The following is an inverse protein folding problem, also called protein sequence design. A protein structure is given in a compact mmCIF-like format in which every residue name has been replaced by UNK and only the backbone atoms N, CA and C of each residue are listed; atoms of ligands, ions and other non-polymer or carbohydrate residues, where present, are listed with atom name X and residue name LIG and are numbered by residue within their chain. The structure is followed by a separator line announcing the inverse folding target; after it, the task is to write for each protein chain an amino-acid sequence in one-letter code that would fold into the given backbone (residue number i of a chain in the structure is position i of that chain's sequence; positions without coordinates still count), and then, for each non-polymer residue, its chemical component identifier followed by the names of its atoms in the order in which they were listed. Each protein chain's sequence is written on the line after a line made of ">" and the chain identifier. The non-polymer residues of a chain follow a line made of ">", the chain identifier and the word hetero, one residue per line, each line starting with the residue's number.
data_IF_084064534632
#
_entry.id   IF_084064534632
#
_cell.length_a   1.000
_cell.length_b   1.000
_cell.length_c   1.000
_cell.angle_alpha   90.00
_cell.angle_beta   90.00
_cell.angle_gamma   90.00
#
_symmetry.space_group_name_H-M   'P 1'
#
loop_
_entity.id
_entity.type
_entity.pdbx_description
1 polymer ?
#
# COMPACT_ATOMS: atom_id res chain seq x y z
N UNK A 1 -12.65 8.34 8.60
CA UNK A 1 -12.24 6.95 8.12
C UNK A 1 -11.67 6.30 9.55
N UNK A 2 -10.37 6.60 9.85
CA UNK A 2 -10.25 5.98 11.04
C UNK A 2 -11.07 5.93 12.48
N UNK A 3 -11.62 6.95 12.35
CA UNK A 3 -12.49 7.35 13.54
C UNK A 3 -13.83 6.24 13.29
N UNK A 4 -13.95 5.98 12.45
CA UNK A 4 -15.55 5.03 12.18
C UNK A 4 -14.93 3.40 12.10
N UNK A 5 -13.32 2.84 12.38
CA UNK A 5 -12.77 1.92 12.42
C UNK A 5 -12.33 1.36 11.50
N UNK A 6 -12.28 2.03 10.11
CA UNK A 6 -11.52 1.58 8.44
C UNK A 6 -10.39 1.64 8.89
N UNK A 7 -9.51 0.98 8.65
CA UNK A 7 -8.27 0.86 7.67
C UNK A 7 -7.95 1.18 6.60
N UNK A 8 -7.12 2.08 6.08
CA UNK A 8 -6.64 3.25 4.90
C UNK A 8 -5.65 2.39 4.44
N UNK A 9 -5.50 2.40 3.08
CA UNK A 9 -3.92 1.84 2.38
C UNK A 9 -3.92 3.35 0.96
N UNK A 10 -3.02 3.74 1.63
CA UNK A 10 -2.66 4.39 0.42
C UNK A 10 -1.99 4.30 -0.72
N UNK A 11 -2.45 4.11 -1.73
CA UNK A 11 -1.03 4.18 -2.56
C UNK A 11 -0.83 5.26 -3.52
N UNK A 12 0.32 5.53 -3.99
CA UNK A 12 1.17 6.79 -4.40
C UNK A 12 1.03 6.57 -6.07
N UNK A 13 0.49 7.58 -6.82
CA UNK A 13 0.96 7.54 -7.97
C UNK A 13 2.53 6.88 -8.71
N UNK A 14 3.44 7.58 -8.06
CA UNK A 14 4.68 6.88 -8.34
C UNK A 14 5.48 5.35 -7.99
N UNK A 15 4.13 4.47 -7.45
CA UNK A 15 4.44 3.54 -7.19
C UNK A 15 3.45 3.00 -8.36
N UNK A 16 2.60 3.19 -8.98
CA UNK A 16 1.83 2.68 -9.90
C UNK A 16 2.42 2.95 -11.38
N UNK A 17 3.13 4.14 -11.81
CA UNK A 17 3.36 4.62 -12.88
C UNK A 17 4.76 5.20 -12.69
N UNK A 18 5.51 5.29 -14.10
CA UNK A 18 6.40 6.17 -13.87
C UNK A 18 7.91 5.11 -14.19
N UNK A 19 8.67 5.82 -13.84
CA UNK A 19 10.33 5.25 -14.25
C UNK A 19 10.79 4.75 -13.18
N UNK A 20 10.05 4.95 -12.03
CA UNK A 20 10.30 4.15 -10.74
C UNK A 20 9.20 3.19 -10.08
N UNK A 21 7.86 2.85 -10.81
CA UNK A 21 7.00 2.03 -10.47
C UNK A 21 7.89 0.76 -9.82
N UNK A 22 6.65 0.12 -8.96
CA UNK A 22 6.82 -1.06 -8.38
C UNK A 22 6.32 -1.88 -9.30
N UNK A 23 7.40 -3.15 -9.46
CA UNK A 23 6.67 -4.50 -10.36
C UNK A 23 5.22 -5.03 -10.29
N UNK A 24 4.20 -4.94 -10.71
CA UNK A 24 3.00 -5.30 -10.47
C UNK A 24 2.68 -6.73 -9.86
N UNK A 25 3.12 -7.39 -9.36
CA UNK A 25 3.40 -8.79 -8.67
C UNK A 25 3.67 -8.18 -7.63
N UNK A 26 4.76 -7.75 -7.46
CA UNK A 26 5.64 -7.15 -6.12
C UNK A 26 4.41 -6.59 -5.35
N UNK A 27 4.00 -5.64 -6.18
CA UNK A 27 2.44 -4.77 -5.65
C UNK A 27 1.81 -5.37 -5.09
N UNK A 28 0.85 -6.38 -6.35
CA UNK A 28 -0.33 -7.13 -5.78
C UNK A 28 0.31 -7.62 -4.46
N UNK A 29 1.32 -9.00 -4.15
CA UNK A 29 1.39 -9.45 -3.07
C UNK A 29 1.39 -8.29 -1.65
N UNK A 30 1.72 -7.29 -1.76
CA UNK A 30 2.44 -6.43 -0.65
C UNK A 30 0.59 -6.17 0.19
N UNK A 31 -0.08 -5.76 -1.18
CA UNK A 31 -1.89 -5.37 -0.95
C UNK A 31 -2.52 -6.70 -0.43
N UNK A 32 -2.18 -8.06 -0.96
CA UNK A 32 -2.85 -8.72 -0.29
C UNK A 32 -2.39 -9.29 0.94
N UNK A 33 -1.40 -9.24 1.41
CA UNK A 33 -0.61 -8.75 2.65
C UNK A 33 -1.49 -8.34 3.44
N UNK A 34 -1.33 -6.79 3.01
CA UNK A 34 -1.80 -5.81 3.56
C UNK A 34 -3.55 -5.90 4.28
N UNK A 35 -4.31 -6.04 2.88
CA UNK A 35 -5.82 -6.55 3.20
C UNK A 35 -5.84 -7.78 3.97
N UNK A 36 -5.39 -8.87 3.89
CA UNK A 36 -5.72 -10.43 4.86
C UNK A 36 -4.87 -10.18 5.83
N UNK A 37 -3.76 -9.76 6.10
CA UNK A 37 -2.96 -9.97 7.19
C UNK A 37 -3.61 -8.92 8.30
N UNK A 38 -4.50 -8.03 7.97
CA UNK A 38 -5.36 -7.00 9.19
C UNK A 38 -4.02 -6.13 9.87
N UNK A 39 -3.26 -6.00 9.35
CA UNK A 39 -2.11 -4.60 9.76
C UNK A 39 -2.70 -2.86 9.78
N UNK A 40 -1.75 -2.14 10.39
CA UNK A 40 -2.45 -0.77 10.82
C UNK A 40 -3.09 -0.30 9.31
N UNK A 41 -2.91 1.04 9.40
CA UNK A 41 -3.02 1.91 8.20
C UNK A 41 -1.91 2.29 8.03
N UNK A 42 -1.42 2.47 6.07
CA UNK A 42 -0.41 2.11 5.43
C UNK A 42 -0.58 3.06 4.35
N UNK A 43 1.13 3.31 3.83
CA UNK A 43 1.17 3.89 2.58
C UNK A 43 2.16 2.84 1.68
N UNK A 44 2.02 3.04 0.31
CA UNK A 44 2.92 2.17 -0.61
C UNK A 44 3.26 3.54 -1.77
N UNK A 45 5.08 3.87 -1.94
CA UNK A 45 5.78 4.56 -2.54
C UNK A 45 6.42 3.67 -3.36
N UNK A 46 7.50 4.12 -3.91
CA UNK A 46 8.52 3.89 -4.52
C UNK A 46 9.39 2.65 -4.01
N UNK A 47 9.37 2.93 -2.62
CA UNK A 47 10.36 2.44 -1.51
C UNK A 47 9.90 1.04 -1.03
N UNK A 48 8.66 0.95 -1.13
CA UNK A 48 7.55 0.04 -0.59
C UNK A 48 6.74 0.63 0.22
N UNK A 49 6.27 -0.68 1.05
CA UNK A 49 5.06 -0.35 2.02
C UNK A 49 5.93 0.03 3.57
N UNK A 50 5.24 1.35 3.65
CA UNK A 50 5.20 2.24 5.36
C UNK A 50 3.98 2.23 6.20
N UNK A 51 4.23 2.30 7.20
CA UNK A 51 3.21 2.41 8.28
C UNK A 51 2.93 3.79 8.76
N UNK A 52 1.53 4.67 8.50
CA UNK A 52 1.47 5.98 8.67
C UNK A 52 1.09 6.41 9.81
#
# INVERSE_FOLDING_TARGET
>A
MQALGWRVLIVWECALRGREKLDDEALSERVIEWICGGGDTAQIDTLGIHLL
#
